data_IF_112443378248
#
_entry.id   IF_112443378248
#
_cell.length_a   1.000
_cell.length_b   1.000
_cell.length_c   1.000
_cell.angle_alpha   90.00
_cell.angle_beta   90.00
_cell.angle_gamma   90.00
#
_symmetry.space_group_name_H-M   'P 1'
#
loop_
_entity.id
_entity.type
_entity.pdbx_description
1 polymer ?
#
# COMPACT_ATOMS: atom_id res chain seq x y z
N UNK A 1 -2.52 7.98 -11.68
CA UNK A 1 -3.85 9.89 -11.42
C UNK A 1 -3.48 10.42 -10.25
N UNK A 2 -3.37 9.67 -9.22
CA UNK A 2 -3.24 10.71 -7.62
C UNK A 2 -1.92 9.26 -6.56
N UNK A 3 -1.78 10.13 -5.78
CA UNK A 3 -0.88 9.32 -4.50
C UNK A 3 -1.84 8.48 -3.87
N UNK A 4 -1.34 7.91 -2.59
CA UNK A 4 -2.02 7.64 -1.75
C UNK A 4 -2.29 8.94 -0.71
N UNK A 5 -1.88 9.72 -0.76
CA UNK A 5 -1.65 10.30 0.33
C UNK A 5 -2.64 11.40 0.06
N UNK A 6 -3.41 11.60 -1.12
CA UNK A 6 -4.36 12.07 -2.19
C UNK A 6 -3.89 13.17 -2.87
N UNK A 7 -2.90 12.91 -3.34
CA UNK A 7 -2.06 13.72 -4.10
C UNK A 7 -2.37 13.43 -5.34
N UNK A 8 -3.09 14.32 -6.39
CA UNK A 8 -3.32 14.11 -7.93
C UNK A 8 -2.45 15.15 -8.60
N UNK A 9 -1.82 14.06 -9.94
CA UNK A 9 -1.25 14.48 -10.65
C UNK A 9 -1.63 15.38 -12.27
N UNK A 10 -2.51 16.36 -11.34
CA UNK A 10 -3.33 17.08 -12.17
C UNK A 10 -2.56 17.44 -13.70
N UNK A 11 -1.21 17.74 -14.29
CA UNK A 11 -0.87 17.66 -15.76
C UNK A 11 -1.26 16.48 -16.64
N UNK A 12 -1.14 15.32 -15.72
CA UNK A 12 -1.36 14.08 -16.23
C UNK A 12 -3.22 13.85 -17.11
N UNK A 13 -3.69 14.01 -16.00
CA UNK A 13 -5.39 14.18 -15.77
C UNK A 13 -5.50 14.94 -17.04
N UNK A 14 -5.26 17.00 -16.91
CA UNK A 14 -5.59 17.44 -18.18
C UNK A 14 -5.32 16.53 -19.52
N UNK A 15 -4.03 16.45 -20.23
CA UNK A 15 -4.01 15.73 -20.74
C UNK A 15 -4.51 14.38 -21.52
N UNK A 16 -4.57 13.38 -20.27
CA UNK A 16 -5.58 12.21 -20.83
C UNK A 16 -7.11 13.03 -20.94
N UNK A 17 -7.56 13.68 -20.27
CA UNK A 17 -8.71 14.32 -20.28
C UNK A 17 -9.19 14.93 -21.56
N UNK A 18 -8.40 15.87 -21.96
CA UNK A 18 -8.36 16.08 -23.76
C UNK A 18 -8.40 14.86 -24.20
N UNK A 19 -7.48 14.51 -24.58
CA UNK A 19 -7.54 12.66 -25.30
C UNK A 19 -8.61 12.20 -24.93
N UNK A 20 -9.56 12.03 -24.25
CA UNK A 20 -10.71 11.66 -24.00
C UNK A 20 -11.64 11.95 -24.52
N UNK A 21 -11.79 13.36 -24.90
CA UNK A 21 -13.05 13.95 -25.12
C UNK A 21 -12.80 14.94 -26.38
N UNK A 22 -11.65 15.32 -27.19
CA UNK A 22 -11.34 15.83 -27.89
C UNK A 22 -11.14 16.89 -27.57
N UNK A 23 -10.20 17.67 -28.35
CA UNK A 23 -10.71 19.73 -27.97
C UNK A 23 -11.64 20.17 -28.85
N UNK A 24 -12.06 19.64 -30.07
CA UNK A 24 -13.79 19.86 -30.58
C UNK A 24 -14.80 19.79 -30.02
N UNK A 25 -14.59 18.60 -29.41
CA UNK A 25 -16.15 18.73 -28.01
C UNK A 25 -15.91 19.61 -27.26
N UNK A 26 -14.88 19.17 -26.38
CA UNK A 26 -14.57 20.65 -25.21
C UNK A 26 -15.07 22.25 -26.13
N UNK A 27 -14.60 22.05 -26.80
CA UNK A 27 -14.83 23.79 -27.24
C UNK A 27 -16.25 24.27 -27.76
N UNK A 28 -17.29 22.75 -28.01
CA UNK A 28 -18.06 23.20 -28.68
C UNK A 28 -19.39 23.73 -27.65
N UNK A 29 -18.54 22.99 -26.32
CA UNK A 29 -19.43 23.63 -24.78
C UNK A 29 -18.16 24.63 -24.42
N UNK A 30 -17.77 25.36 -24.57
CA UNK A 30 -16.99 26.24 -23.77
C UNK A 30 -16.04 25.62 -22.63
N UNK A 31 -15.85 24.22 -22.91
CA UNK A 31 -15.15 23.60 -21.84
C UNK A 31 -13.20 23.50 -21.68
N UNK A 32 -13.20 24.44 -22.34
CA UNK A 32 -11.55 24.11 -22.86
C UNK A 32 -10.56 24.59 -21.11
N UNK A 33 -9.78 23.45 -20.87
CA UNK A 33 -8.61 24.16 -20.07
C UNK A 33 -7.98 24.62 -19.93
N UNK A 34 -7.73 25.02 -21.23
CA UNK A 34 -6.75 26.09 -21.36
C UNK A 34 -6.78 27.18 -22.29
N UNK A 35 -8.26 28.13 -21.78
CA UNK A 35 -8.46 29.08 -22.41
C UNK A 35 -7.94 30.60 -21.91
N UNK A 36 -7.35 31.25 -22.43
CA UNK A 36 -6.78 32.21 -21.83
C UNK A 36 -7.51 33.52 -21.12
N UNK A 37 -8.92 32.94 -21.16
CA UNK A 37 -9.29 33.99 -20.04
C UNK A 37 -10.50 33.15 -18.66
N UNK A 38 -10.13 31.22 -18.85
CA UNK A 38 -10.77 30.70 -17.67
C UNK A 38 -9.62 29.57 -16.90
N UNK A 39 -9.84 30.43 -15.63
CA UNK A 39 -9.05 29.60 -14.54
C UNK A 39 -9.22 27.80 -15.05
N UNK A 40 -7.81 27.33 -15.31
CA UNK A 40 -8.12 25.75 -15.42
C UNK A 40 -8.85 24.90 -14.13
N UNK A 41 -10.00 24.71 -14.82
CA UNK A 41 -11.19 24.03 -13.98
C UNK A 41 -11.23 22.99 -13.59
N UNK A 42 -10.45 22.12 -14.01
CA UNK A 42 -10.01 20.96 -13.76
C UNK A 42 -8.80 20.77 -12.53
N UNK A 43 -8.45 21.71 -12.19
CA UNK A 43 -7.35 21.80 -11.09
C UNK A 43 -7.99 22.08 -9.95
N UNK A 44 -9.19 23.00 -9.91
CA UNK A 44 -9.94 24.16 -8.92
C UNK A 44 -10.95 22.37 -8.16
N UNK A 45 -11.31 21.46 -9.01
CA UNK A 45 -12.26 20.63 -8.83
C UNK A 45 -11.87 19.46 -8.20
N UNK A 46 -10.37 19.10 -8.34
CA UNK A 46 -9.52 18.11 -7.91
C UNK A 46 -8.54 19.11 -6.55
N UNK A 47 -8.80 19.86 -6.67
CA UNK A 47 -7.86 20.91 -5.02
C UNK A 47 -8.55 21.39 -3.99
N UNK A 48 -10.14 22.01 -4.47
CA UNK A 48 -10.70 22.94 -3.58
C UNK A 48 -12.32 22.28 -3.51
N UNK A 49 -12.95 22.09 -2.29
CA UNK A 49 -14.09 21.70 -2.56
C UNK A 49 -15.00 22.76 -2.18
N UNK A 50 -14.55 23.84 -2.82
CA UNK A 50 -15.65 25.01 -2.15
C UNK A 50 -15.85 25.91 -3.33
N UNK A 51 -15.28 25.70 -4.64
CA UNK A 51 -15.87 25.83 -5.69
C UNK A 51 -16.92 25.93 -6.11
N UNK A 52 -17.81 26.99 -6.63
CA UNK A 52 -19.27 26.71 -7.44
C UNK A 52 -18.88 26.16 -9.11
N UNK A 53 -19.20 24.85 -9.33
CA UNK A 53 -18.63 24.47 -10.49
C UNK A 53 -19.74 23.73 -11.01
N UNK A 54 -20.04 24.27 -12.47
CA UNK A 54 -20.88 23.82 -13.17
C UNK A 54 -20.62 22.61 -13.68
N UNK A 55 -22.20 21.94 -12.97
CA UNK A 55 -22.83 20.91 -13.18
C UNK A 55 -21.97 19.79 -14.22
N UNK A 56 -21.83 20.19 -15.94
CA UNK A 56 -21.55 19.29 -16.96
C UNK A 56 -19.87 19.24 -16.58
N UNK A 57 -19.04 19.82 -15.67
CA UNK A 57 -17.73 19.90 -15.71
C UNK A 57 -18.03 18.33 -14.74
N UNK A 58 -18.88 18.17 -13.85
CA UNK A 58 -18.86 17.20 -12.84
C UNK A 58 -18.98 16.08 -13.41
N UNK A 59 -19.74 15.95 -14.44
CA UNK A 59 -20.64 14.76 -15.38
C UNK A 59 -19.67 14.48 -15.89
N UNK A 60 -18.97 15.30 -16.97
CA UNK A 60 -17.49 15.04 -17.56
C UNK A 60 -16.91 13.88 -17.05
N UNK A 61 -16.25 14.80 -16.06
CA UNK A 61 -14.85 14.33 -15.17
C UNK A 61 -15.62 13.03 -14.17
N UNK A 62 -16.69 12.83 -14.23
CA UNK A 62 -16.67 11.08 -13.64
C UNK A 62 -17.02 10.68 -14.22
N UNK A 63 -17.71 10.93 -15.59
CA UNK A 63 -17.40 10.16 -16.52
C UNK A 63 -16.11 9.66 -17.57
N UNK A 64 -15.30 10.49 -17.52
CA UNK A 64 -14.09 10.36 -17.67
C UNK A 64 -13.32 9.25 -16.86
N UNK A 65 -13.65 9.43 -15.43
CA UNK A 65 -13.12 8.06 -14.37
C UNK A 65 -14.00 7.16 -14.47
N UNK A 66 -15.03 6.49 -15.45
CA UNK A 66 -15.43 5.22 -15.35
C UNK A 66 -16.10 4.85 -14.31
N UNK A 67 -16.73 6.19 -14.08
CA UNK A 67 -17.68 6.13 -12.65
C UNK A 67 -19.26 6.00 -13.00
N UNK A 68 -19.74 5.41 -12.44
CA UNK A 68 -21.22 4.85 -12.84
C UNK A 68 -21.84 6.58 -12.37
N UNK A 69 -22.95 7.44 -12.37
CA UNK A 69 -23.52 8.08 -11.76
C UNK A 69 -24.36 8.15 -10.06
N UNK A 70 -24.70 6.42 -10.37
CA UNK A 70 -25.38 6.19 -9.11
C UNK A 70 -24.13 5.56 -8.16
N UNK A 71 -22.98 4.84 -8.74
CA UNK A 71 -21.92 4.50 -7.60
C UNK A 71 -21.09 5.70 -7.34
N UNK A 72 -21.23 7.38 -8.18
CA UNK A 72 -20.72 8.22 -7.53
C UNK A 72 -21.62 8.57 -6.34
N UNK A 73 -22.90 8.41 -6.60
CA UNK A 73 -23.71 9.11 -5.27
C UNK A 73 -23.53 8.12 -3.85
N UNK A 74 -24.04 6.94 -4.33
CA UNK A 74 -23.89 5.85 -2.73
C UNK A 74 -22.51 5.05 -2.63
N UNK A 75 -21.82 5.05 -3.27
CA UNK A 75 -20.60 4.28 -2.85
C UNK A 75 -19.59 5.23 -2.32
N UNK A 76 -19.54 4.67 -1.22
CA UNK A 76 -18.63 4.94 -0.26
C UNK A 76 -16.81 3.92 -0.55
N UNK A 77 -16.01 4.94 -1.26
CA UNK A 77 -14.74 4.46 -1.85
C UNK A 77 -13.73 4.36 -0.47
N UNK A 78 -14.10 3.38 0.32
CA UNK A 78 -12.89 2.62 1.08
C UNK A 78 -11.42 2.38 0.51
N UNK A 79 -9.97 3.04 0.56
CA UNK A 79 -8.78 3.16 0.09
C UNK A 79 -8.57 1.57 0.79
N UNK A 80 -8.62 0.43 0.65
CA UNK A 80 -8.04 -0.85 0.95
C UNK A 80 -7.00 -1.30 0.11
N UNK A 81 -5.76 -1.12 0.26
CA UNK A 81 -4.71 -1.57 -0.52
C UNK A 81 -4.13 -2.98 0.05
N UNK A 82 -4.51 -3.41 0.96
CA UNK A 82 -4.45 -4.45 1.71
C UNK A 82 -5.25 -5.69 1.94
N UNK A 83 -6.60 -5.35 1.08
CA UNK A 83 -7.85 -5.81 1.60
C UNK A 83 -8.36 -5.33 2.94
N UNK A 84 -9.05 -6.55 3.55
CA UNK A 84 -9.96 -6.67 4.79
C UNK A 84 -9.44 -7.16 5.49
N UNK A 85 -8.53 -7.01 6.83
CA UNK A 85 -7.95 -7.71 7.90
C UNK A 85 -9.28 -8.93 8.65
N UNK A 86 -8.48 -9.72 9.47
CA UNK A 86 -7.24 -9.84 9.85
C UNK A 86 -6.79 -10.54 8.72
N UNK A 87 -5.31 -9.89 8.69
CA UNK A 87 -4.30 -10.47 8.01
C UNK A 87 -3.26 -11.23 8.86
N UNK A 88 -2.54 -12.17 7.71
CA UNK A 88 -1.90 -13.35 8.18
C UNK A 88 0.09 -13.33 8.59
N UNK A 89 -0.13 -14.23 9.90
CA UNK A 89 1.12 -14.56 10.33
C UNK A 89 2.30 -15.34 9.41
N UNK A 90 3.25 -14.58 9.33
CA UNK A 90 4.38 -15.02 8.30
C UNK A 90 5.28 -15.51 9.20
N UNK A 91 5.50 -15.91 10.41
CA UNK A 91 6.21 -16.79 11.08
C UNK A 91 6.28 -18.15 11.19
N UNK A 92 7.11 -18.57 10.36
CA UNK A 92 7.20 -20.23 10.61
C UNK A 92 6.65 -21.36 11.66
N UNK A 93 7.17 -20.61 13.13
CA UNK A 93 7.19 -21.21 14.19
C UNK A 93 6.32 -20.61 15.01
N UNK A 94 5.37 -19.52 14.39
CA UNK A 94 3.94 -18.85 15.22
C UNK A 94 2.91 -20.50 15.20
N UNK A 95 2.27 -20.47 16.14
CA UNK A 95 1.34 -21.48 16.34
C UNK A 95 -0.10 -20.73 15.16
N UNK A 96 -0.02 -19.54 14.84
CA UNK A 96 -0.84 -18.60 13.89
C UNK A 96 0.01 -18.79 12.57
N UNK A 97 0.90 -19.48 12.21
CA UNK A 97 1.56 -19.28 10.77
C UNK A 97 0.57 -19.45 9.57
N UNK A 98 0.33 -18.52 8.76
CA UNK A 98 -0.58 -18.62 8.23
C UNK A 98 -2.37 -18.29 8.26
N UNK A 99 -2.27 -18.34 9.53
CA UNK A 99 -4.01 -17.60 10.12
C UNK A 99 -4.16 -16.48 10.01
N UNK A 100 -4.89 -15.71 10.19
CA UNK A 100 -5.65 -14.54 10.04
C UNK A 100 -5.70 -14.43 11.30
N UNK A 101 -4.52 -13.85 11.67
CA UNK A 101 -4.69 -13.18 13.40
C UNK A 101 -4.17 -11.55 13.43
N UNK A 102 -3.94 -10.86 12.61
CA UNK A 102 -3.23 -9.48 12.94
C UNK A 102 -4.51 -8.85 11.90
N UNK A 103 -4.53 -8.27 13.14
CA UNK A 103 -6.24 -7.43 13.21
C UNK A 103 -6.13 -5.64 12.72
N UNK A 104 -5.30 -5.49 13.03
CA UNK A 104 -4.83 -3.86 12.39
C UNK A 104 -3.12 -3.89 11.91
N UNK A 105 -2.91 -2.75 11.12
CA UNK A 105 -1.93 -2.20 10.51
C UNK A 105 -2.08 -1.02 10.24
N UNK A 106 -0.47 -0.64 9.86
CA UNK A 106 -0.11 0.94 9.66
C UNK A 106 0.01 1.15 8.35
N UNK A 107 -0.91 1.78 7.45
CA UNK A 107 -0.33 1.69 6.13
C UNK A 107 0.42 3.23 5.71
N UNK A 108 1.74 3.60 5.32
CA UNK A 108 2.52 4.60 4.88
C UNK A 108 2.56 4.55 3.39
N UNK A 109 3.01 5.36 2.46
CA UNK A 109 3.16 6.11 1.36
C UNK A 109 4.78 5.94 1.18
N UNK A 110 5.47 4.84 0.04
CA UNK A 110 6.65 5.35 -0.62
C UNK A 110 6.67 6.07 -1.63
N UNK A 111 7.40 7.54 -1.80
CA UNK A 111 6.87 8.18 -2.55
C UNK A 111 8.55 8.37 -3.68
N UNK A 112 9.07 7.11 -2.89
CA UNK A 112 9.76 6.86 -4.63
C UNK A 112 9.50 5.66 -5.21
N UNK A 113 8.69 4.31 -4.27
CA UNK A 113 7.89 3.57 -4.95
C UNK A 113 7.02 3.82 -5.75
N UNK A 114 5.83 4.76 -5.27
CA UNK A 114 4.78 5.37 -5.77
C UNK A 114 3.78 4.21 -5.03
N UNK A 115 3.89 3.80 -4.29
CA UNK A 115 3.10 2.26 -3.62
C UNK A 115 3.00 2.82 -2.38
N UNK A 116 1.62 1.84 -1.89
CA UNK A 116 1.57 1.64 -0.50
C UNK A 116 2.29 0.67 0.13
N UNK A 117 2.93 1.07 1.46
CA UNK A 117 3.42 0.44 2.75
C UNK A 117 2.56 -0.18 3.98
N UNK A 118 2.43 -1.28 3.88
CA UNK A 118 1.51 -2.02 5.32
C UNK A 118 2.56 -2.69 6.38
N UNK A 119 2.80 -1.87 7.13
CA UNK A 119 3.37 -2.50 8.59
C UNK A 119 2.40 -3.87 8.98
N UNK A 120 3.05 -5.00 9.01
CA UNK A 120 2.15 -5.83 9.80
C UNK A 120 2.88 -6.69 11.03
N UNK A 121 2.02 -6.65 12.32
CA UNK A 121 2.70 -7.27 13.73
C UNK A 121 1.72 -8.11 14.22
N UNK A 122 2.44 -9.13 14.13
CA UNK A 122 1.40 -10.47 15.23
C UNK A 122 1.56 -9.85 16.20
N UNK A 123 0.90 -10.08 17.36
CA UNK A 123 1.01 -9.63 18.78
C UNK A 123 1.16 -11.31 19.37
N UNK A 124 0.98 -12.27 18.76
CA UNK A 124 1.05 -13.60 19.87
C UNK A 124 2.78 -13.75 19.57
N UNK A 125 3.62 -13.38 18.27
CA UNK A 125 4.89 -13.92 18.26
C UNK A 125 5.84 -12.91 18.15
N UNK A 126 5.52 -11.72 17.80
CA UNK A 126 5.73 -10.41 17.84
C UNK A 126 6.92 -10.15 16.49
N UNK A 127 6.34 -10.95 15.56
CA UNK A 127 6.90 -10.67 13.85
C UNK A 127 6.17 -9.69 13.60
N UNK A 128 7.08 -8.69 12.75
CA UNK A 128 7.06 -7.68 11.99
C UNK A 128 7.58 -7.25 10.87
N UNK A 129 6.35 -7.27 9.88
CA UNK A 129 6.96 -7.31 8.05
C UNK A 129 6.63 -5.87 7.64
N UNK A 130 6.86 -5.57 6.41
CA UNK A 130 5.95 -4.60 5.65
C UNK A 130 5.92 -5.47 4.33
N UNK A 131 4.76 -5.21 3.92
CA UNK A 131 4.17 -5.43 2.46
C UNK A 131 4.05 -4.20 1.39
N UNK A 132 4.83 -3.94 0.49
CA UNK A 132 4.57 -3.21 -0.61
C UNK A 132 2.77 -3.62 -1.62
N UNK A 133 2.60 -2.62 -1.79
CA UNK A 133 0.79 -3.02 -2.14
C UNK A 133 0.70 -1.91 -3.33
N UNK A 134 -0.49 -1.74 -3.72
CA UNK A 134 -1.67 -2.40 -3.28
C UNK A 134 -1.27 -4.31 -3.97
N UNK A 135 -2.12 -4.88 -2.90
CA UNK A 135 -2.75 -6.58 -3.43
C UNK A 135 -3.08 -6.11 -4.65
N UNK A 136 -2.94 -7.40 -5.48
CA UNK A 136 -3.04 -7.41 -7.13
C UNK A 136 -4.07 -8.63 -7.15
N UNK A 137 -3.27 -9.96 -6.23
CA UNK A 137 -3.62 -11.33 -6.43
C UNK A 137 -3.85 -11.65 -5.19
N UNK A 138 -4.64 -12.62 -4.71
CA UNK A 138 -4.58 -13.27 -3.74
C UNK A 138 -3.28 -13.76 -2.70
N UNK A 139 -2.16 -13.85 -3.48
CA UNK A 139 -0.56 -14.70 -3.52
C UNK A 139 -0.10 -13.39 -2.86
N UNK A 140 -0.68 -12.22 -3.01
CA UNK A 140 -0.02 -11.26 -2.46
C UNK A 140 -0.29 -10.71 -1.06
N UNK A 141 -0.70 -11.20 -0.13
CA UNK A 141 -0.41 -11.60 1.25
C UNK A 141 0.24 -12.53 1.76
N UNK A 142 0.67 -13.21 1.09
CA UNK A 142 2.30 -13.75 1.50
C UNK A 142 3.30 -13.28 1.27
N UNK A 143 3.37 -12.26 0.16
CA UNK A 143 4.98 -11.45 0.11
C UNK A 143 5.11 -10.96 1.37
N UNK A 144 6.61 -11.10 1.86
CA UNK A 144 7.46 -10.47 2.64
C UNK A 144 8.27 -9.58 1.95
N UNK A 145 7.88 -8.11 1.74
CA UNK A 145 9.03 -7.18 1.76
C UNK A 145 9.83 -7.04 2.17
N UNK A 146 10.02 -6.55 3.17
CA UNK A 146 10.68 -6.69 4.54
C UNK A 146 10.83 -7.10 5.57
N UNK A 147 11.49 -8.16 6.60
CA UNK A 147 11.40 -7.94 8.16
C UNK A 147 11.71 -6.83 8.77
N UNK A 148 10.61 -6.45 9.92
CA UNK A 148 11.15 -5.28 10.91
C UNK A 148 11.68 -6.11 11.94
N UNK A 149 11.31 -6.83 12.41
CA UNK A 149 11.46 -7.44 13.44
C UNK A 149 11.37 -9.04 13.31
N UNK A 150 12.07 -9.69 14.05
CA UNK A 150 11.58 -11.24 13.79
C UNK A 150 10.36 -11.69 15.34
N UNK A 151 10.50 -10.80 15.93
CA UNK A 151 9.74 -10.56 17.18
C UNK A 151 10.59 -12.16 18.29
N UNK A 152 9.84 -12.03 19.83
CA UNK A 152 10.48 -13.13 20.81
C UNK A 152 10.31 -14.44 20.21
N UNK A 153 9.37 -15.09 19.59
CA UNK A 153 9.26 -16.72 19.64
C UNK A 153 10.38 -16.86 18.45
N UNK A 154 11.14 -15.81 17.73
CA UNK A 154 12.22 -16.44 17.20
C UNK A 154 13.34 -16.34 17.50
N UNK A 155 13.61 -15.19 18.27
CA UNK A 155 14.83 -14.76 19.45
C UNK A 155 14.98 -16.14 20.50
N UNK A 156 13.74 -16.32 21.05
CA UNK A 156 14.13 -17.46 21.73
C UNK A 156 14.44 -19.15 21.20
N UNK A 157 13.76 -19.06 20.02
CA UNK A 157 14.25 -19.98 19.32
C UNK A 157 15.75 -20.30 19.06
N UNK A 158 15.77 -19.27 18.16
CA UNK A 158 17.54 -19.11 17.97
C UNK A 158 18.57 -19.27 18.89
N UNK A 159 17.89 -19.08 20.30
CA UNK A 159 18.88 -18.98 21.47
C UNK A 159 19.02 -20.46 21.66
N UNK A 160 17.65 -20.97 21.89
CA UNK A 160 17.78 -22.10 22.29
C UNK A 160 18.47 -23.24 21.20
N UNK A 161 18.58 -22.74 19.99
CA UNK A 161 19.39 -23.59 19.10
C UNK A 161 21.25 -22.94 19.40
N UNK A 162 21.05 -21.71 19.37
CA UNK A 162 22.76 -21.45 19.70
C UNK A 162 23.47 -21.91 20.95
N UNK A 163 22.53 -22.31 22.01
CA UNK A 163 23.22 -23.33 23.21
C UNK A 163 23.52 -24.56 23.15
N UNK A 164 22.46 -24.87 21.81
CA UNK A 164 22.74 -26.76 21.54
C UNK A 164 24.43 -26.90 20.33
N UNK A 165 24.68 -25.89 20.47
CA UNK A 165 26.07 -25.43 19.10
C UNK A 165 25.84 -25.79 18.15
N UNK A 166 24.59 -25.45 17.17
CA UNK A 166 24.08 -25.89 15.92
C UNK A 166 24.74 -24.45 15.36
N UNK A 167 25.08 -25.05 13.90
CA UNK A 167 25.10 -24.26 12.45
C UNK A 167 24.39 -22.91 12.86
N UNK A 168 24.75 -21.48 12.31
CA UNK A 168 23.82 -20.79 11.57
C UNK A 168 22.89 -21.32 10.19
N UNK A 169 23.91 -22.40 9.69
CA UNK A 169 23.30 -22.67 8.55
C UNK A 169 21.91 -23.29 9.00
N UNK A 170 22.16 -24.62 9.80
CA UNK A 170 21.25 -25.33 10.36
C UNK A 170 19.78 -24.70 10.95
N UNK A 171 20.06 -23.53 11.99
CA UNK A 171 19.21 -22.57 12.13
C UNK A 171 18.13 -22.01 11.28
N UNK A 172 19.21 -21.29 10.25
CA UNK A 172 18.38 -21.02 8.37
C UNK A 172 17.44 -21.57 7.72
N UNK A 173 17.86 -23.37 7.80
CA UNK A 173 16.97 -24.03 7.29
C UNK A 173 15.84 -24.20 8.04
N UNK A 174 15.98 -24.52 9.54
CA UNK A 174 15.09 -24.93 10.62
C UNK A 174 13.81 -23.46 10.45
N UNK A 175 14.34 -22.73 10.57
CA UNK A 175 13.45 -21.40 11.08
C UNK A 175 13.09 -20.59 9.79
N UNK A 176 13.79 -21.20 8.51
CA UNK A 176 13.82 -20.55 7.31
C UNK A 176 13.45 -18.93 7.13
N UNK A 177 14.43 -18.68 7.76
CA UNK A 177 15.10 -17.31 7.95
C UNK A 177 16.84 -17.20 7.67
N UNK A 178 16.86 -16.09 6.77
CA UNK A 178 18.24 -16.03 5.66
C UNK A 178 19.34 -16.03 7.54
N UNK A 179 20.85 -16.46 6.94
CA UNK A 179 21.91 -16.53 7.04
C UNK A 179 21.89 -14.99 8.32
N UNK A 180 21.86 -14.08 7.48
CA UNK A 180 22.29 -13.03 7.59
C UNK A 180 21.64 -12.44 9.05
N UNK A 181 20.36 -12.75 8.81
CA UNK A 181 19.12 -12.05 9.89
C UNK A 181 19.60 -12.94 11.11
N UNK A 182 20.07 -14.05 11.30
CA UNK A 182 20.09 -15.07 12.73
C UNK A 182 21.78 -14.52 12.68
N UNK A 183 22.48 -14.04 12.08
CA UNK A 183 23.79 -13.57 12.72
C UNK A 183 23.63 -12.21 13.27
N UNK A 184 22.47 -11.16 12.54
CA UNK A 184 22.59 -9.87 13.36
C UNK A 184 21.77 -10.44 14.71
N UNK A 185 20.45 -11.25 14.57
CA UNK A 185 20.04 -10.95 16.00
C UNK A 185 21.16 -12.14 16.91
N UNK A 186 22.06 -13.10 16.66
CA UNK A 186 22.76 -13.33 17.48
C UNK A 186 23.84 -12.68 18.14
N UNK A 187 24.35 -11.96 17.16
CA UNK A 187 25.44 -10.58 17.82
C UNK A 187 24.73 -9.52 18.93
N UNK A 188 23.44 -9.44 18.56
CA UNK A 188 22.14 -8.47 19.48
C UNK A 188 22.42 -9.20 20.80
N UNK A 189 22.14 -10.44 20.77
CA UNK A 189 21.73 -11.14 21.61
C UNK A 189 23.00 -11.64 22.53
N UNK A 190 24.02 -11.64 22.04
CA UNK A 190 25.37 -11.49 23.02
C UNK A 190 25.55 -12.91 22.47
N UNK A 191 25.52 -13.87 21.36
CA UNK A 191 25.68 -15.32 21.27
C UNK A 191 27.04 -15.54 20.02
N UNK A 192 27.32 -14.27 19.65
CA UNK A 192 28.24 -13.96 18.17
C UNK A 192 28.86 -12.40 18.67
N UNK A 193 30.71 -12.34 18.45
CA UNK A 193 31.26 -11.26 18.26
C UNK A 193 30.93 -10.56 16.83
#
# INVERSE_FOLDING_TARGET
MCTLSGKVYIKDIERDFIKFYGMEFLSLFNLNIYSDNTTNWIKYMLRSSRSKVNPMKHILLINYLGISIEDFFIKEIEYKPFGDGPWICLNKICEDYHKPVIKNIDINYNNKKKTAVGSFKCNKCGFTYLRCGPDLSENDKYRIGKVVTIGEKYKEEIGKLLKRDVSIRYISRELGLGQKTITKYAKKMGYMK
#
